data_IF_671330563511
#
_entry.id   IF_671330563511
#
_cell.length_a   1.000
_cell.length_b   1.000
_cell.length_c   1.000
_cell.angle_alpha   90.00
_cell.angle_beta   90.00
_cell.angle_gamma   90.00
#
_symmetry.space_group_name_H-M   'P 1'
#
loop_
_entity.id
_entity.type
_entity.pdbx_description
1 polymer ?
#
# COMPACT_ATOMS: atom_id res chain seq x y z
N UNK A 1 12.34 -65.52 -6.22
CA UNK A 1 11.03 -64.87 -7.01
C UNK A 1 11.20 -64.08 -5.39
N UNK A 2 10.62 -64.17 -4.57
CA UNK A 2 10.25 -63.59 -2.88
C UNK A 2 11.65 -62.51 -2.43
N UNK A 3 12.74 -62.50 -2.91
CA UNK A 3 14.05 -61.72 -2.91
C UNK A 3 14.39 -60.69 -3.78
N UNK A 4 13.29 -60.93 -4.89
CA UNK A 4 13.31 -59.75 -6.02
C UNK A 4 12.57 -58.62 -5.91
N UNK A 5 10.64 -59.41 -5.00
CA UNK A 5 9.64 -59.16 -4.69
C UNK A 5 10.38 -57.77 -3.59
N UNK A 6 11.28 -58.09 -2.06
CA UNK A 6 11.62 -57.45 -1.19
C UNK A 6 12.28 -56.08 -1.64
N UNK A 7 13.09 -56.06 -2.84
CA UNK A 7 14.38 -55.45 -3.02
C UNK A 7 13.28 -54.32 -4.03
N UNK A 8 12.38 -54.75 -4.68
CA UNK A 8 11.42 -53.91 -5.19
C UNK A 8 10.81 -52.87 -4.43
N UNK A 9 9.99 -53.95 -3.35
CA UNK A 9 9.77 -52.58 -2.27
C UNK A 9 10.51 -51.75 -1.42
N UNK A 10 11.73 -52.28 -1.16
CA UNK A 10 12.50 -51.20 -0.53
C UNK A 10 12.83 -50.10 -1.62
N UNK A 11 13.34 -50.11 -2.72
CA UNK A 11 13.70 -49.20 -3.76
C UNK A 11 11.94 -48.17 -4.11
N UNK A 12 10.93 -48.95 -3.71
CA UNK A 12 9.46 -47.98 -4.20
C UNK A 12 9.80 -47.33 -3.00
N UNK A 13 9.71 -47.74 -1.50
CA UNK A 13 9.76 -47.02 -0.49
C UNK A 13 10.48 -45.76 -0.23
N UNK A 14 12.00 -45.76 -0.63
CA UNK A 14 12.79 -44.77 -0.89
C UNK A 14 12.81 -44.11 -2.21
N UNK A 15 12.31 -44.80 -3.10
CA UNK A 15 11.68 -43.03 -3.85
C UNK A 15 10.39 -42.60 -3.47
N UNK A 16 9.43 -43.06 -2.79
CA UNK A 16 8.14 -42.22 -2.35
C UNK A 16 8.92 -41.54 -1.03
N UNK A 17 9.57 -41.63 -0.12
CA UNK A 17 10.50 -41.09 0.31
C UNK A 17 11.19 -39.95 0.22
N UNK A 18 11.82 -39.93 -0.97
CA UNK A 18 12.29 -38.97 -1.60
C UNK A 18 11.21 -37.72 -2.80
N UNK A 19 10.12 -38.03 -3.29
CA UNK A 19 9.01 -37.46 -3.19
C UNK A 19 8.32 -37.17 -2.94
N UNK A 20 7.99 -37.62 -1.14
CA UNK A 20 7.51 -36.68 -0.30
C UNK A 20 8.27 -35.55 0.27
N UNK A 21 9.65 -35.98 0.08
CA UNK A 21 10.89 -34.50 0.66
C UNK A 21 10.34 -33.64 -0.75
N UNK A 22 10.54 -33.87 -1.59
CA UNK A 22 10.51 -32.93 -2.93
C UNK A 22 8.87 -32.06 -2.56
N UNK A 23 8.64 -32.81 -2.42
CA UNK A 23 6.76 -31.87 -2.13
C UNK A 23 6.38 -31.37 -0.80
N UNK A 24 7.23 -31.82 -0.02
CA UNK A 24 6.96 -30.81 0.99
C UNK A 24 8.24 -29.91 1.13
N UNK A 25 9.07 -29.98 0.49
CA UNK A 25 10.14 -28.57 0.45
C UNK A 25 9.47 -27.58 -1.04
N UNK A 26 8.66 -28.05 -1.63
CA UNK A 26 8.09 -27.11 -2.73
C UNK A 26 7.07 -26.57 -2.13
N UNK A 27 6.24 -27.39 -1.20
CA UNK A 27 4.95 -26.88 -0.45
C UNK A 27 5.46 -25.34 0.33
N UNK A 28 6.65 -25.57 1.23
CA UNK A 28 7.65 -24.48 2.13
C UNK A 28 7.93 -23.46 1.14
N UNK A 29 8.45 -23.80 0.10
CA UNK A 29 8.86 -22.35 -0.79
C UNK A 29 7.65 -21.80 -1.59
N UNK A 30 6.38 -22.47 -2.19
CA UNK A 30 5.45 -21.72 -1.89
C UNK A 30 4.91 -20.94 -1.09
N UNK A 31 4.50 -21.58 0.01
CA UNK A 31 4.20 -20.87 1.07
C UNK A 31 5.06 -19.55 1.66
N UNK A 32 6.52 -19.89 1.77
CA UNK A 32 7.15 -18.88 1.63
C UNK A 32 7.37 -17.50 0.78
N UNK A 33 6.73 -18.31 -0.14
CA UNK A 33 6.69 -17.20 -1.46
C UNK A 33 5.22 -16.36 -1.56
N UNK A 34 4.32 -17.27 -0.94
CA UNK A 34 3.06 -16.22 -0.87
C UNK A 34 3.04 -15.46 0.21
N UNK A 35 3.86 -15.52 1.06
CA UNK A 35 4.17 -14.84 2.64
C UNK A 35 4.97 -13.48 2.21
N UNK A 36 6.11 -13.69 1.67
CA UNK A 36 6.52 -12.85 0.80
C UNK A 36 5.97 -11.92 -0.42
N UNK A 37 5.35 -12.04 -1.17
CA UNK A 37 4.14 -11.26 -1.77
C UNK A 37 3.15 -10.59 -1.21
N UNK A 38 2.34 -11.28 -0.37
CA UNK A 38 1.69 -10.47 0.29
C UNK A 38 2.17 -9.21 1.22
N UNK A 39 3.44 -9.45 2.01
CA UNK A 39 3.85 -8.83 2.79
C UNK A 39 4.24 -7.46 1.74
N UNK A 40 4.92 -7.78 0.59
CA UNK A 40 5.36 -6.99 -0.33
C UNK A 40 4.06 -5.60 -0.70
N UNK A 41 2.98 -6.71 -1.14
CA UNK A 41 1.52 -6.16 -1.25
C UNK A 41 1.39 -5.13 -0.30
N UNK A 42 1.19 -5.66 0.91
CA UNK A 42 0.70 -4.80 2.19
C UNK A 42 1.73 -4.02 2.22
N UNK A 43 2.81 -3.37 2.12
CA UNK A 43 3.80 -2.39 1.80
C UNK A 43 3.19 -1.93 1.16
N UNK A 44 3.12 -2.06 0.02
CA UNK A 44 2.97 -1.04 -1.38
C UNK A 44 1.63 -0.43 -0.67
N UNK A 45 0.49 -1.18 -0.46
CA UNK A 45 -0.56 -0.49 -0.19
C UNK A 45 -0.64 0.26 1.20
N UNK A 46 -0.23 -0.23 1.98
CA UNK A 46 0.39 1.08 3.40
C UNK A 46 1.34 2.15 2.76
N UNK A 47 1.84 1.91 1.86
CA UNK A 47 2.74 3.35 1.53
C UNK A 47 1.77 3.80 0.57
N UNK A 48 0.58 3.54 -0.33
CA UNK A 48 -0.08 4.26 -1.06
C UNK A 48 -1.35 5.17 -0.09
N UNK A 49 -1.59 4.25 0.72
CA UNK A 49 -2.63 4.96 1.54
C UNK A 49 -1.74 6.11 2.24
N UNK A 50 -1.12 5.82 2.79
CA UNK A 50 -0.19 6.80 3.76
C UNK A 50 0.36 8.30 2.82
N UNK A 51 0.49 8.14 1.98
CA UNK A 51 0.48 8.82 0.77
C UNK A 51 -0.73 9.77 0.24
N UNK A 52 -1.29 9.17 -0.01
CA UNK A 52 -2.78 9.62 -0.31
C UNK A 52 -3.73 10.60 0.80
N UNK A 53 -3.15 9.94 2.37
CA UNK A 53 -3.51 10.90 3.53
C UNK A 53 -3.15 11.86 3.69
N UNK A 54 -1.68 11.59 3.73
CA UNK A 54 -0.82 13.06 4.02
C UNK A 54 -0.63 13.73 2.70
N UNK A 55 -1.13 13.63 1.82
CA UNK A 55 -1.94 15.07 0.17
C UNK A 55 -3.18 15.23 0.98
N UNK A 56 -3.96 14.41 1.09
CA UNK A 56 -5.31 15.19 1.49
C UNK A 56 -5.33 16.05 3.31
N UNK A 57 -4.72 15.23 3.99
CA UNK A 57 -3.90 16.47 5.34
C UNK A 57 -3.64 17.66 5.27
N UNK A 58 -2.05 17.25 3.97
CA UNK A 58 -1.78 18.92 3.40
C UNK A 58 -2.80 19.84 2.73
N UNK A 59 -3.97 18.82 1.87
CA UNK A 59 -4.58 20.08 0.89
C UNK A 59 -5.42 20.80 2.53
N UNK A 60 -6.07 20.19 3.68
CA UNK A 60 -6.72 20.41 4.31
C UNK A 60 -6.18 21.35 5.34
N UNK A 61 -5.00 21.33 5.60
CA UNK A 61 -4.13 22.31 6.11
C UNK A 61 -3.76 23.51 5.30
N UNK A 62 -3.86 23.60 4.29
CA UNK A 62 -3.18 24.34 3.58
C UNK A 62 -4.97 25.37 2.94
N UNK A 63 -5.78 24.60 2.92
CA UNK A 63 -7.34 25.45 2.93
C UNK A 63 -7.81 25.83 4.08
N UNK A 64 -7.17 25.39 5.66
CA UNK A 64 -7.89 25.76 6.05
C UNK A 64 -6.57 27.18 6.78
N UNK A 65 -5.52 27.04 6.55
CA UNK A 65 -4.69 28.77 6.17
C UNK A 65 -5.41 29.74 5.14
N UNK A 66 -5.74 29.37 4.10
CA UNK A 66 -6.46 29.66 3.50
C UNK A 66 -7.79 30.74 3.79
N UNK A 67 -8.60 29.76 5.06
CA UNK A 67 -9.60 30.36 5.54
C UNK A 67 -9.31 31.10 6.46
N UNK A 68 -8.49 31.09 6.84
CA UNK A 68 -7.91 31.73 8.35
C UNK A 68 -7.02 33.25 8.10
N UNK A 69 -6.81 33.19 6.99
CA UNK A 69 -6.08 34.44 6.25
C UNK A 69 -7.51 35.50 5.98
N UNK A 70 -8.41 34.90 5.02
CA UNK A 70 -9.37 35.03 4.79
C UNK A 70 -10.49 36.22 5.95
N UNK A 71 -10.55 35.31 6.90
CA UNK A 71 -11.21 35.72 8.43
C UNK A 71 -10.57 36.71 8.74
N UNK A 72 -9.24 36.76 8.90
CA UNK A 72 -8.26 38.09 10.01
C UNK A 72 -8.14 39.05 9.14
N UNK A 73 -8.41 38.99 8.10
CA UNK A 73 -7.43 40.30 6.51
C UNK A 73 -8.41 40.53 5.58
N UNK A 74 -8.16 41.49 4.78
CA UNK A 74 -9.02 42.08 3.76
C UNK A 74 -8.05 41.43 2.24
N UNK A 75 -7.23 40.80 2.55
CA UNK A 75 -5.88 39.87 1.30
C UNK A 75 -6.69 39.59 0.39
N UNK A 76 -6.21 39.66 -1.06
CA UNK A 76 -7.02 39.71 -2.12
C UNK A 76 -6.29 38.43 -2.46
N UNK A 77 -7.06 37.77 -3.13
CA UNK A 77 -6.97 36.12 -3.84
C UNK A 77 -5.76 35.83 -4.51
N UNK A 78 -5.04 36.79 -5.02
CA UNK A 78 -3.74 36.67 -5.54
C UNK A 78 -2.75 36.01 -4.05
N UNK A 79 -3.34 37.11 -3.54
CA UNK A 79 -2.14 36.96 -1.94
C UNK A 79 -2.34 35.79 -1.11
N UNK A 80 -2.85 35.75 -1.04
CA UNK A 80 -3.91 34.52 -0.05
C UNK A 80 -3.57 32.70 -0.80
N UNK A 81 -3.59 32.78 -2.23
CA UNK A 81 -3.04 31.68 -2.95
C UNK A 81 -1.37 31.55 -2.81
N UNK A 82 -0.78 32.38 -3.37
CA UNK A 82 0.31 32.64 -2.72
C UNK A 82 1.46 32.07 -1.28
N UNK A 83 0.12 33.00 -0.35
CA UNK A 83 0.81 32.47 1.03
C UNK A 83 0.28 30.95 1.61
N UNK A 84 -0.60 30.35 1.08
CA UNK A 84 -1.66 29.35 1.43
C UNK A 84 -0.86 27.80 0.31
N UNK A 85 -0.26 28.58 -0.75
CA UNK A 85 0.44 27.52 -1.58
C UNK A 85 -0.78 26.86 -2.58
N UNK A 86 -1.87 27.80 -2.55
CA UNK A 86 -3.16 26.95 -3.12
C UNK A 86 -3.46 27.63 -4.39
N UNK A 87 -3.97 27.10 -5.75
CA UNK A 87 -4.53 27.70 -6.71
C UNK A 87 -5.02 29.23 -6.70
N UNK A 88 -4.98 30.07 -7.51
CA UNK A 88 -6.05 31.14 -7.41
C UNK A 88 -7.66 30.54 -7.15
N UNK A 89 -8.10 29.81 -8.20
CA UNK A 89 -9.26 29.20 -8.16
C UNK A 89 -9.98 28.72 -7.46
N UNK A 90 -9.05 27.61 -6.27
CA UNK A 90 -9.37 27.20 -5.26
C UNK A 90 -10.00 27.96 -4.38
N UNK A 91 -8.59 29.40 -3.97
CA UNK A 91 -8.86 30.28 -3.02
C UNK A 91 -10.68 31.34 -3.55
N UNK A 92 -10.45 31.33 -4.62
CA UNK A 92 -12.43 32.26 -5.19
C UNK A 92 -13.56 30.97 -4.54
N UNK A 93 -13.49 29.69 -4.69
CA UNK A 93 -14.15 28.91 -4.38
C UNK A 93 -14.50 29.06 -2.58
N UNK A 94 -13.39 29.09 -2.26
CA UNK A 94 -13.14 28.82 -0.49
C UNK A 94 -14.24 30.11 0.01
N UNK A 95 -13.58 30.88 -1.13
CA UNK A 95 -14.39 32.90 -0.31
C UNK A 95 -15.90 33.05 -0.79
N UNK A 96 -15.87 31.98 -1.96
CA UNK A 96 -17.86 31.93 -2.33
C UNK A 96 -18.11 31.12 -1.34
N UNK A 97 -17.80 29.92 -0.48
CA UNK A 97 -18.08 29.17 0.32
C UNK A 97 -18.71 29.93 1.59
N UNK A 98 -17.19 30.83 1.99
CA UNK A 98 -17.90 31.63 3.33
C UNK A 98 -19.24 32.61 3.29
N UNK A 99 -18.89 33.34 1.79
CA UNK A 99 -20.32 34.14 1.40
C UNK A 99 -21.46 33.71 1.38
N UNK A 100 -21.68 32.23 1.50
CA UNK A 100 -23.09 31.70 1.24
C UNK A 100 -23.40 31.95 2.81
#
# INVERSE_FOLDING_TARGET
VQQAMSRIRQLSADEEARRLAFVRERALHDEVSFLNEAKREGWVQGRQEALKEAEEQMLKTKRATARSLMAQTEMVDQLIAEIADLPVEEVKQLRAEIKR
#
